data_IF_310990614610
#
_entry.id   IF_310990614610
#
_cell.length_a   1.000
_cell.length_b   1.000
_cell.length_c   1.000
_cell.angle_alpha   90.00
_cell.angle_beta   90.00
_cell.angle_gamma   90.00
#
_symmetry.space_group_name_H-M   'P 1'
#
loop_
_entity.id
_entity.type
_entity.pdbx_description
1 polymer ?
#
# COMPACT_ATOMS: atom_id res chain seq x y z
N UNK A 1 -8.63 -16.90 -5.53
CA UNK A 1 -9.98 -17.44 -5.67
C UNK A 1 -10.89 -16.05 -6.74
N UNK A 2 -10.87 -16.40 -7.93
CA UNK A 2 -11.58 -15.98 -8.98
C UNK A 2 -13.24 -16.14 -9.18
N UNK A 3 -13.67 -14.78 -9.33
CA UNK A 3 -15.04 -14.78 -9.24
C UNK A 3 -15.44 -13.85 -9.79
N UNK A 4 -16.57 -13.69 -10.56
CA UNK A 4 -17.22 -13.25 -12.17
C UNK A 4 -18.05 -12.16 -11.22
N UNK A 5 -17.77 -10.66 -11.89
CA UNK A 5 -18.66 -9.93 -10.67
C UNK A 5 -19.53 -9.11 -12.43
N UNK A 6 -20.68 -8.88 -12.51
CA UNK A 6 -21.50 -8.00 -13.46
C UNK A 6 -21.22 -6.93 -12.71
N UNK A 7 -20.66 -5.88 -14.23
CA UNK A 7 -20.22 -4.39 -14.41
C UNK A 7 -21.48 -3.75 -14.71
N UNK A 8 -22.59 -2.82 -14.36
CA UNK A 8 -23.47 -2.34 -14.90
C UNK A 8 -23.21 -1.31 -15.57
N UNK A 9 -24.24 -1.03 -16.73
CA UNK A 9 -23.70 -0.18 -17.61
C UNK A 9 -23.66 1.20 -17.05
N UNK A 10 -23.64 1.79 -15.93
CA UNK A 10 -22.94 2.83 -15.05
C UNK A 10 -21.97 2.83 -14.22
N UNK A 11 -21.08 1.35 -14.81
CA UNK A 11 -19.64 1.14 -14.51
C UNK A 11 -19.80 0.68 -12.81
N UNK A 12 -20.82 0.53 -12.27
CA UNK A 12 -20.72 0.18 -10.61
C UNK A 12 -20.53 -1.48 -10.64
N UNK A 13 -19.88 -2.15 -10.13
CA UNK A 13 -19.47 -3.26 -9.63
C UNK A 13 -19.99 -3.54 -8.18
N UNK A 14 -20.54 -4.63 -7.62
CA UNK A 14 -20.81 -4.53 -6.43
C UNK A 14 -20.09 -5.60 -5.54
N UNK A 15 -18.90 -5.71 -4.87
CA UNK A 15 -17.97 -6.32 -4.08
C UNK A 15 -19.09 -7.13 -3.17
N UNK A 16 -19.24 -8.50 -3.32
CA UNK A 16 -19.71 -9.77 -2.75
C UNK A 16 -19.34 -9.22 -0.77
N UNK A 17 -20.09 -9.42 -0.08
CA UNK A 17 -20.11 -9.62 1.14
C UNK A 17 -18.40 -10.05 1.64
N UNK A 18 -18.39 -10.93 1.75
CA UNK A 18 -16.81 -12.13 1.89
C UNK A 18 -15.67 -11.06 1.77
N UNK A 19 -15.78 -10.06 0.42
CA UNK A 19 -14.79 -9.57 0.50
C UNK A 19 -14.98 -8.47 0.63
N UNK A 20 -15.64 -7.70 0.92
CA UNK A 20 -16.16 -6.48 1.97
C UNK A 20 -15.27 -6.85 3.27
N UNK A 21 -15.96 -8.16 3.92
CA UNK A 21 -15.48 -8.27 5.28
C UNK A 21 -14.35 -8.29 5.72
N UNK A 22 -13.27 -9.14 4.52
CA UNK A 22 -12.09 -8.84 4.41
C UNK A 22 -10.59 -8.04 3.99
N UNK A 23 -11.61 -7.15 3.34
CA UNK A 23 -11.15 -5.46 2.80
C UNK A 23 -11.72 -4.48 4.12
N UNK A 24 -12.07 -4.83 5.09
CA UNK A 24 -12.57 -3.87 6.21
C UNK A 24 -13.58 -2.95 5.52
N UNK A 25 -14.42 -3.36 3.97
CA UNK A 25 -15.01 -2.13 3.50
C UNK A 25 -16.52 -2.35 4.00
N UNK A 26 -17.03 -3.03 5.39
CA UNK A 26 -18.12 -3.35 5.66
C UNK A 26 -19.17 -2.59 6.28
N UNK A 27 -18.43 -0.78 6.49
CA UNK A 27 -19.68 -0.22 6.97
C UNK A 27 -19.44 1.38 5.42
N UNK A 28 -19.32 0.40 3.99
CA UNK A 28 -18.54 1.33 3.47
C UNK A 28 -17.07 2.10 3.24
N UNK A 29 -16.74 2.38 2.35
CA UNK A 29 -15.20 3.23 2.14
C UNK A 29 -14.87 3.30 0.72
N UNK A 30 -13.83 4.12 0.56
CA UNK A 30 -13.29 4.11 -0.78
C UNK A 30 -12.07 2.75 -0.97
N UNK A 31 -12.05 2.62 -1.86
CA UNK A 31 -10.72 1.71 -2.79
C UNK A 31 -9.71 2.70 -3.88
N UNK A 32 -8.82 2.72 -4.19
CA UNK A 32 -8.14 3.06 -4.96
C UNK A 32 -8.19 2.04 -6.28
N UNK A 33 -8.26 2.47 -7.39
CA UNK A 33 -8.28 1.71 -9.04
C UNK A 33 -6.81 1.91 -9.56
N UNK A 34 -6.31 1.28 -9.46
CA UNK A 34 -4.72 1.14 -10.59
C UNK A 34 -5.19 0.28 -11.77
N UNK A 35 -5.01 1.26 -12.79
CA UNK A 35 -5.10 0.60 -14.02
C UNK A 35 -3.53 -0.14 -14.65
N UNK A 36 -3.54 -0.98 -15.25
CA UNK A 36 -2.18 -1.50 -15.43
C UNK A 36 -2.59 -2.74 -16.78
N UNK A 37 -1.41 -2.78 -17.17
CA UNK A 37 -1.38 -3.85 -18.72
C UNK A 37 -2.31 -5.21 -18.69
N UNK A 38 -2.14 -5.68 -17.51
CA UNK A 38 -2.90 -6.49 -17.44
C UNK A 38 -4.53 -6.65 -16.58
N UNK A 39 -4.69 -5.57 -17.14
CA UNK A 39 -6.26 -4.80 -15.92
C UNK A 39 -6.03 -3.98 -14.88
N UNK A 40 -7.28 -4.34 -14.29
CA UNK A 40 -7.12 -3.09 -13.18
C UNK A 40 -6.86 -3.69 -11.65
N UNK A 41 -6.55 -3.25 -10.99
CA UNK A 41 -6.37 -3.42 -9.57
C UNK A 41 -7.19 -2.92 -8.52
N UNK A 42 -7.56 -3.14 -7.44
CA UNK A 42 -8.40 -2.49 -6.94
C UNK A 42 -7.73 -2.47 -5.10
N UNK A 43 -7.15 -1.49 -4.47
CA UNK A 43 -6.53 -1.54 -2.97
C UNK A 43 -7.22 -0.76 -2.38
N UNK A 44 -6.65 -0.69 -1.03
CA UNK A 44 -7.51 0.08 -0.19
C UNK A 44 -6.40 1.13 0.17
N UNK A 45 -6.54 2.07 1.03
CA UNK A 45 -5.46 2.65 1.78
C UNK A 45 -4.38 2.02 2.24
N UNK A 46 -4.65 1.17 3.13
CA UNK A 46 -3.68 0.61 4.27
C UNK A 46 -2.91 -0.40 3.35
N UNK A 47 -3.46 -0.91 2.32
CA UNK A 47 -2.76 -1.53 1.05
C UNK A 47 -1.83 -1.00 0.84
N UNK A 48 -2.06 0.22 0.22
CA UNK A 48 -1.26 1.10 -0.46
C UNK A 48 -0.07 1.64 0.05
N UNK A 49 -0.12 1.94 1.45
CA UNK A 49 0.70 2.39 2.55
C UNK A 49 1.53 1.56 3.00
N UNK A 50 0.99 -0.46 2.92
CA UNK A 50 1.79 -1.52 3.16
C UNK A 50 2.95 -1.65 1.83
N UNK A 51 2.44 -1.44 1.25
CA UNK A 51 3.48 -1.91 -0.07
C UNK A 51 4.41 -0.75 -0.17
N UNK A 52 4.13 0.13 0.05
CA UNK A 52 5.00 1.79 -0.28
C UNK A 52 6.15 1.43 0.87
N UNK A 53 5.37 0.67 2.11
CA UNK A 53 6.74 0.59 3.24
C UNK A 53 7.31 -0.77 2.73
N UNK A 54 7.03 -1.66 2.06
CA UNK A 54 7.55 -2.75 1.89
C UNK A 54 8.89 -2.04 0.77
N UNK A 55 8.46 -1.46 -0.06
CA UNK A 55 9.63 -0.96 -1.05
C UNK A 55 10.55 -0.15 -0.21
N UNK A 56 9.98 0.48 0.60
CA UNK A 56 11.23 1.48 0.81
C UNK A 56 11.91 0.48 2.03
N UNK A 57 11.79 -0.56 2.67
CA UNK A 57 12.14 -1.56 3.16
C UNK A 57 13.53 -2.34 2.32
N UNK A 58 13.40 -2.13 1.30
CA UNK A 58 14.32 -2.81 0.16
C UNK A 58 15.67 -2.19 -0.08
N UNK A 59 15.32 -0.51 0.24
CA UNK A 59 16.43 0.57 0.37
C UNK A 59 17.05 0.99 1.71
N UNK A 60 17.01 0.11 3.00
CA UNK A 60 17.03 0.10 4.09
C UNK A 60 18.27 -0.48 4.47
N UNK A 61 19.21 -0.83 3.48
CA UNK A 61 20.28 -1.55 3.92
C UNK A 61 21.90 -0.67 3.03
N UNK A 62 21.70 0.41 2.90
CA UNK A 62 22.71 1.21 2.78
C UNK A 62 23.03 1.77 4.00
N UNK A 63 24.39 0.91 4.19
CA UNK A 63 24.77 1.28 5.46
C UNK A 63 25.65 2.67 5.28
N UNK A 64 25.23 2.67 6.65
CA UNK A 64 25.14 4.38 7.39
C UNK A 64 23.95 5.34 6.86
N UNK A 65 23.08 4.80 6.17
CA UNK A 65 21.42 5.35 5.91
C UNK A 65 20.50 5.36 6.96
N UNK A 66 20.93 5.18 8.44
CA UNK A 66 19.90 5.07 9.49
C UNK A 66 19.81 6.50 9.92
N UNK A 67 18.99 7.39 10.61
CA UNK A 67 18.83 8.17 11.00
C UNK A 67 19.61 8.24 12.40
N UNK A 68 19.88 6.86 13.40
CA UNK A 68 20.78 6.99 14.51
C UNK A 68 22.04 6.41 13.72
N UNK A 69 22.80 6.05 12.69
CA UNK A 69 23.55 6.26 11.91
C UNK A 69 24.18 8.18 11.16
N UNK A 70 23.00 8.64 10.78
CA UNK A 70 23.20 10.01 10.77
C UNK A 70 23.39 10.71 12.26
N UNK A 71 23.10 10.53 13.17
CA UNK A 71 22.79 10.94 14.74
C UNK A 71 24.35 10.85 15.21
N UNK A 72 24.51 9.69 14.96
CA UNK A 72 26.24 9.30 15.59
C UNK A 72 27.06 9.59 14.65
N UNK A 73 27.35 9.93 13.35
CA UNK A 73 27.85 10.77 12.66
C UNK A 73 28.02 12.11 13.05
N UNK A 74 27.06 12.85 12.89
CA UNK A 74 26.75 14.63 13.60
C UNK A 74 27.66 14.39 14.63
N UNK A 75 27.77 13.32 15.94
CA UNK A 75 28.05 13.76 17.31
C UNK A 75 29.63 13.29 17.45
N UNK A 76 30.04 12.70 16.06
CA UNK A 76 31.50 12.50 15.94
C UNK A 76 32.08 13.66 15.43
N UNK A 77 31.14 14.41 14.10
CA UNK A 77 31.55 15.88 13.28
C UNK A 77 31.49 16.69 14.90
N UNK A 78 30.53 16.84 15.22
CA UNK A 78 30.75 17.66 16.47
C UNK A 78 31.42 17.75 17.70
N UNK A 79 32.31 16.91 17.39
CA UNK A 79 33.34 16.61 18.64
C UNK A 79 34.06 18.03 18.70
N UNK A 80 33.95 18.42 19.77
CA UNK A 80 35.05 19.34 20.83
C UNK A 80 34.53 21.25 21.12
#
# INVERSE_FOLDING_TARGET
MTLQVAITATGRMSLPVDIRKRLGLTNGGAVYVDETPDGVILRTAEQIVARARSLAKQYDKVDGSSVDDFLANRMTESGA
#
